data_IF_107546382637
#
_entry.id   IF_107546382637
#
_cell.length_a   1.000
_cell.length_b   1.000
_cell.length_c   1.000
_cell.angle_alpha   90.00
_cell.angle_beta   90.00
_cell.angle_gamma   90.00
#
_symmetry.space_group_name_H-M   'P 1'
#
loop_
_entity.id
_entity.type
_entity.pdbx_description
1 polymer ?
#
# COMPACT_ATOMS: atom_id res chain seq x y z
N UNK A 1 -60.71 -19.12 52.64
CA UNK A 1 -59.28 -19.59 51.86
C UNK A 1 -59.14 -20.32 50.46
N UNK A 2 -60.53 -20.17 49.89
CA UNK A 2 -60.31 -20.71 48.48
C UNK A 2 -59.83 -19.80 46.89
N UNK A 3 -59.79 -18.58 47.22
CA UNK A 3 -59.32 -17.60 45.88
C UNK A 3 -57.96 -17.86 45.27
N UNK A 4 -57.03 -18.51 46.71
CA UNK A 4 -55.06 -18.11 46.31
C UNK A 4 -54.99 -19.55 45.71
N UNK A 5 -55.84 -20.49 45.79
CA UNK A 5 -55.80 -22.09 45.02
C UNK A 5 -55.65 -21.95 43.70
N UNK A 6 -56.80 -20.93 43.33
CA UNK A 6 -57.45 -20.83 41.29
C UNK A 6 -56.18 -20.33 40.77
N UNK A 7 -55.91 -18.69 41.45
CA UNK A 7 -55.22 -18.47 41.28
C UNK A 7 -53.68 -19.19 40.70
N UNK A 8 -53.18 -20.15 41.69
CA UNK A 8 -51.89 -21.14 41.76
C UNK A 8 -52.03 -21.88 39.70
N UNK A 9 -53.28 -22.32 40.55
CA UNK A 9 -53.60 -23.54 39.57
C UNK A 9 -53.71 -23.16 37.45
N UNK A 10 -54.13 -21.43 37.50
CA UNK A 10 -54.18 -21.18 36.13
C UNK A 10 -53.02 -20.98 35.36
N UNK A 11 -52.07 -20.36 36.38
CA UNK A 11 -50.23 -19.80 36.11
C UNK A 11 -49.86 -21.34 35.83
N UNK A 12 -49.65 -22.65 36.27
CA UNK A 12 -49.18 -23.61 36.19
C UNK A 12 -49.66 -24.37 34.56
N UNK A 13 -51.13 -24.11 34.72
CA UNK A 13 -51.84 -24.67 33.39
C UNK A 13 -51.60 -23.78 32.13
N UNK A 14 -51.08 -22.71 31.84
CA UNK A 14 -50.76 -21.76 31.10
C UNK A 14 -49.53 -21.72 30.55
N UNK A 15 -48.68 -22.17 31.47
CA UNK A 15 -47.38 -22.40 31.27
C UNK A 15 -46.90 -23.90 30.64
N UNK A 16 -47.65 -24.57 31.05
CA UNK A 16 -47.64 -26.24 30.90
C UNK A 16 -48.20 -26.19 29.48
N UNK A 17 -48.74 -25.34 28.37
CA UNK A 17 -49.36 -25.09 27.20
C UNK A 17 -48.69 -24.50 26.31
N UNK A 18 -47.90 -23.49 27.56
CA UNK A 18 -46.73 -22.93 26.55
C UNK A 18 -45.59 -23.52 26.31
N UNK A 19 -45.31 -23.93 27.14
CA UNK A 19 -44.01 -25.28 26.89
C UNK A 19 -44.29 -26.69 25.80
N UNK A 20 -45.43 -26.96 26.10
CA UNK A 20 -45.28 -27.93 25.33
C UNK A 20 -45.74 -27.53 23.72
N UNK A 21 -46.27 -26.46 24.04
CA UNK A 21 -46.24 -25.58 22.23
C UNK A 21 -44.53 -25.58 21.42
N UNK A 22 -43.90 -24.87 22.38
CA UNK A 22 -42.46 -25.13 22.00
C UNK A 22 -41.46 -25.95 21.56
N UNK A 23 -42.30 -27.38 22.10
CA UNK A 23 -41.62 -28.93 21.61
C UNK A 23 -42.00 -29.73 20.32
N UNK A 24 -43.16 -28.16 19.92
CA UNK A 24 -43.97 -29.03 18.58
C UNK A 24 -42.92 -27.90 17.09
N UNK A 25 -42.24 -26.63 17.76
CA UNK A 25 -41.52 -26.26 16.35
C UNK A 25 -40.40 -26.88 15.80
N UNK A 26 -40.81 -26.67 14.70
CA UNK A 26 -39.78 -27.33 14.19
C UNK A 26 -38.43 -27.02 14.18
N UNK A 27 -36.96 -27.87 14.85
CA UNK A 27 -35.62 -27.61 14.97
C UNK A 27 -35.50 -26.21 14.16
N UNK A 28 -34.23 -25.11 14.65
CA UNK A 28 -34.00 -24.51 13.93
C UNK A 28 -33.50 -24.49 12.55
N UNK A 29 -33.74 -24.88 11.17
CA UNK A 29 -33.18 -25.00 10.46
C UNK A 29 -32.04 -23.63 9.87
N UNK A 30 -30.73 -23.48 10.93
CA UNK A 30 -30.15 -22.49 11.08
C UNK A 30 -28.51 -23.93 10.77
N UNK A 31 -28.14 -24.66 9.74
CA UNK A 31 -26.95 -24.92 9.38
C UNK A 31 -26.14 -23.69 8.96
N UNK A 32 -25.35 -22.99 9.51
CA UNK A 32 -24.45 -22.21 8.96
C UNK A 32 -23.40 -22.88 8.31
N UNK A 33 -23.16 -24.01 7.86
CA UNK A 33 -22.69 -24.43 6.85
C UNK A 33 -22.03 -24.23 5.43
N UNK A 34 -20.66 -24.26 5.84
CA UNK A 34 -19.80 -23.22 4.28
C UNK A 34 -19.95 -23.73 3.46
N UNK A 35 -21.24 -23.06 2.69
CA UNK A 35 -21.51 -24.11 0.91
C UNK A 35 -20.27 -23.55 0.47
N UNK A 36 -19.83 -24.56 -0.55
CA UNK A 36 -19.12 -24.27 -1.31
C UNK A 36 -19.49 -23.67 -3.29
N UNK A 37 -18.74 -22.89 -3.53
CA UNK A 37 -19.19 -21.61 -4.59
C UNK A 37 -19.07 -22.91 -5.38
N UNK A 38 -20.15 -22.19 -6.69
CA UNK A 38 -20.41 -22.63 -7.93
C UNK A 38 -19.09 -21.84 -8.54
N UNK A 39 -18.54 -22.42 -9.44
CA UNK A 39 -17.41 -22.16 -10.90
C UNK A 39 -18.15 -20.58 -11.13
N UNK A 40 -19.77 -20.17 -11.37
CA UNK A 40 -19.89 -19.17 -11.57
C UNK A 40 -19.61 -17.97 -10.27
N UNK A 41 -20.19 -18.51 -8.90
CA UNK A 41 -19.93 -17.57 -7.99
C UNK A 41 -18.72 -17.20 -7.74
N UNK A 42 -17.65 -18.54 -7.98
CA UNK A 42 -16.06 -17.81 -7.94
C UNK A 42 -15.66 -17.24 -9.22
N UNK A 43 -15.97 -16.80 -10.30
CA UNK A 43 -15.59 -16.43 -11.12
C UNK A 43 -16.42 -15.15 -10.96
N UNK A 44 -17.59 -14.77 -10.58
CA UNK A 44 -18.08 -13.80 -9.80
C UNK A 44 -17.51 -12.82 -8.67
N UNK A 45 -17.17 -13.65 -7.86
CA UNK A 45 -15.61 -13.48 -6.72
C UNK A 45 -14.76 -12.83 -7.72
N UNK A 46 -14.32 -11.58 -8.37
CA UNK A 46 -13.74 -10.83 -8.79
C UNK A 46 -12.68 -10.03 -7.49
N UNK A 47 -11.48 -10.14 -7.80
CA UNK A 47 -10.48 -9.49 -6.52
C UNK A 47 -11.35 -7.81 -6.29
N UNK A 48 -12.37 -7.87 -6.44
CA UNK A 48 -12.94 -6.40 -5.40
C UNK A 48 -12.35 -6.11 -4.53
N UNK A 49 -11.72 -5.05 -4.38
CA UNK A 49 -10.77 -4.99 -2.81
C UNK A 49 -9.54 -5.12 -2.89
N UNK A 50 -8.98 -6.29 -3.87
CA UNK A 50 -7.39 -6.36 -3.92
C UNK A 50 -6.79 -5.14 -4.20
N UNK A 51 -7.14 -3.85 -5.27
CA UNK A 51 -6.73 -3.02 -5.60
C UNK A 51 -7.92 -2.19 -6.13
N UNK A 52 -7.62 -0.57 -6.14
CA UNK A 52 -7.97 0.57 -6.35
C UNK A 52 -7.85 1.31 -7.17
N UNK A 53 -8.40 1.63 -8.12
CA UNK A 53 -7.97 2.19 -9.54
C UNK A 53 -8.60 3.69 -9.64
N UNK A 54 -7.98 5.10 -8.98
CA UNK A 54 -8.75 6.06 -9.05
C UNK A 54 -7.96 7.14 -10.37
N UNK A 55 -8.97 7.98 -10.89
CA UNK A 55 -8.81 9.03 -11.87
C UNK A 55 -9.32 10.35 -11.35
N UNK A 56 -8.25 11.07 -11.43
CA UNK A 56 -8.58 12.56 -10.91
C UNK A 56 -8.39 13.29 -11.95
N UNK A 57 -9.66 14.20 -12.80
CA UNK A 57 -9.38 14.61 -14.11
C UNK A 57 -8.95 16.02 -13.46
N UNK A 58 -9.40 17.07 -12.41
CA UNK A 58 -8.78 18.21 -12.03
C UNK A 58 -7.26 17.96 -12.14
N UNK A 59 -7.04 16.93 -11.31
CA UNK A 59 -5.29 16.97 -10.88
C UNK A 59 -4.63 16.32 -11.85
N UNK A 60 -5.40 15.91 -12.55
CA UNK A 60 -4.50 14.95 -13.72
C UNK A 60 -3.81 13.57 -13.11
N UNK A 61 -4.31 13.03 -12.05
CA UNK A 61 -3.25 12.13 -11.28
C UNK A 61 -4.21 10.86 -11.57
N UNK A 62 -3.62 9.77 -11.77
CA UNK A 62 -4.30 8.61 -12.48
C UNK A 62 -3.80 7.38 -11.16
N UNK A 63 -4.18 6.63 -10.37
CA UNK A 63 -3.35 6.12 -9.13
C UNK A 63 -4.59 4.33 -8.93
N UNK A 64 -3.38 3.38 -9.09
CA UNK A 64 -3.41 2.21 -8.66
C UNK A 64 -2.56 1.97 -7.10
N UNK A 65 -3.69 1.48 -6.54
CA UNK A 65 -3.78 0.85 -5.17
C UNK A 65 -3.66 0.09 -5.18
N UNK A 66 -2.51 -0.63 -4.32
CA UNK A 66 -2.86 -2.59 -3.63
C UNK A 66 -3.16 -2.69 -2.73
N UNK A 67 -4.22 -3.30 -1.89
CA UNK A 67 -4.73 -3.57 -0.99
C UNK A 67 -4.12 -5.30 -0.51
N UNK A 68 -3.38 -5.18 0.68
CA UNK A 68 -3.10 -6.21 1.11
C UNK A 68 -1.95 -6.74 1.25
N UNK A 69 -1.15 -6.22 0.07
CA UNK A 69 0.12 -6.35 -0.41
C UNK A 69 0.89 -6.06 0.66
N UNK A 70 1.87 -6.63 1.52
CA UNK A 70 2.93 -6.54 2.22
C UNK A 70 4.19 -6.77 1.25
N UNK A 71 5.23 -6.18 1.05
CA UNK A 71 6.57 -6.91 1.17
C UNK A 71 7.58 -6.66 2.16
N UNK A 72 7.99 -7.21 2.61
CA UNK A 72 9.28 -7.69 3.70
C UNK A 72 10.35 -8.35 3.42
N UNK A 73 11.52 -7.74 3.22
CA UNK A 73 12.94 -8.24 2.29
C UNK A 73 13.98 -7.79 3.20
N UNK A 74 15.01 -8.79 3.85
CA UNK A 74 16.40 -8.77 3.70
C UNK A 74 17.63 -8.97 2.38
N UNK A 75 17.42 -7.69 1.95
CA UNK A 75 18.32 -8.08 0.67
C UNK A 75 20.19 -7.34 0.63
N UNK A 76 20.74 -8.35 0.01
CA UNK A 76 21.62 -6.99 -0.83
C UNK A 76 22.00 -6.85 -2.02
N UNK A 77 22.62 -5.51 -2.67
CA UNK A 77 22.48 -5.72 -3.82
C UNK A 77 24.28 -5.10 -4.12
N UNK A 78 24.85 -5.52 -4.89
CA UNK A 78 26.10 -5.07 -5.04
C UNK A 78 26.38 -3.91 -6.02
N UNK A 79 25.14 -3.19 -6.41
CA UNK A 79 25.00 -2.33 -7.24
C UNK A 79 23.77 -1.65 -7.92
N UNK A 80 23.24 -0.98 -7.85
CA UNK A 80 21.90 0.08 -8.41
C UNK A 80 22.42 1.36 -9.42
N UNK A 81 21.80 1.05 -10.41
CA UNK A 81 22.62 1.78 -11.32
C UNK A 81 20.48 2.56 -11.66
N UNK A 82 20.72 4.04 -11.69
CA UNK A 82 19.12 4.46 -12.54
C UNK A 82 19.22 5.72 -13.14
N UNK A 83 19.13 5.95 -14.25
CA UNK A 83 18.64 7.27 -14.96
C UNK A 83 20.09 7.34 -15.50
N UNK A 84 20.64 6.69 -16.48
CA UNK A 84 22.12 6.95 -17.40
C UNK A 84 21.56 8.23 -18.43
N UNK A 85 22.90 8.96 -18.40
CA UNK A 85 22.60 10.42 -19.03
C UNK A 85 24.17 10.51 -19.64
N UNK A 86 23.82 11.19 -21.00
CA UNK A 86 24.72 11.98 -21.78
C UNK A 86 24.11 13.67 -21.88
N UNK A 87 24.60 14.56 -21.35
CA UNK A 87 24.34 15.96 -21.92
C UNK A 87 25.28 16.72 -22.73
N UNK A 88 26.46 15.58 -23.57
CA UNK A 88 27.08 16.20 -24.83
C UNK A 88 28.42 16.35 -23.77
N UNK A 89 28.42 17.15 -22.28
CA UNK A 89 30.16 17.40 -21.78
C UNK A 89 30.13 16.22 -20.70
N UNK A 90 29.03 15.53 -19.95
CA UNK A 90 29.08 14.41 -18.95
C UNK A 90 28.21 13.35 -19.10
N UNK A 91 28.73 12.13 -18.72
CA UNK A 91 27.65 11.12 -18.95
C UNK A 91 27.78 10.63 -17.38
N UNK A 92 27.07 10.10 -16.84
CA UNK A 92 26.33 9.92 -15.52
C UNK A 92 24.85 8.96 -15.09
N UNK A 93 24.59 8.70 -13.81
CA UNK A 93 24.12 8.01 -13.65
C UNK A 93 23.04 9.10 -12.81
N UNK A 94 21.32 9.49 -12.82
CA UNK A 94 21.15 10.40 -11.75
C UNK A 94 21.10 9.51 -10.50
N UNK A 95 21.33 7.83 -10.37
CA UNK A 95 21.45 7.34 -9.07
C UNK A 95 22.05 6.41 -9.19
N UNK A 96 23.53 6.28 -8.20
CA UNK A 96 24.50 5.47 -8.51
C UNK A 96 24.93 4.59 -7.62
N UNK A 97 24.56 3.84 -6.58
CA UNK A 97 24.61 2.99 -5.35
C UNK A 97 25.45 1.97 -5.48
N UNK A 98 26.20 1.59 -4.21
CA UNK A 98 27.16 0.45 -4.29
C UNK A 98 27.05 -0.07 -3.21
N UNK A 99 27.21 -1.60 -2.97
CA UNK A 99 26.87 -1.91 -1.39
C UNK A 99 25.36 -2.02 -0.65
N UNK A 100 24.49 -2.11 -1.45
CA UNK A 100 23.28 -1.32 -0.85
C UNK A 100 22.54 -2.82 -0.36
N UNK A 101 22.09 -2.54 0.97
CA UNK A 101 21.24 -3.02 2.03
C UNK A 101 20.02 -2.85 1.77
N UNK A 102 19.11 -3.33 1.57
CA UNK A 102 17.42 -3.00 1.82
C UNK A 102 17.26 -3.77 3.25
N UNK A 103 17.08 -3.14 4.41
CA UNK A 103 17.22 -3.88 5.61
C UNK A 103 18.56 -4.70 6.02
N UNK A 104 18.27 -4.99 6.95
CA UNK A 104 19.54 -5.95 7.79
C UNK A 104 19.16 -6.66 8.18
N UNK A 105 20.42 -7.74 8.64
CA UNK A 105 20.07 -8.99 9.77
C UNK A 105 19.59 -8.84 10.67
N UNK A 106 18.34 -9.47 11.00
CA UNK A 106 17.30 -9.46 12.12
C UNK A 106 16.35 -8.09 12.40
N UNK A 107 16.30 -7.14 11.31
CA UNK A 107 15.44 -6.63 10.81
C UNK A 107 14.70 -5.99 9.12
N UNK A 108 13.78 -6.50 8.49
CA UNK A 108 14.00 -6.62 7.37
C UNK A 108 13.37 -5.13 7.12
N UNK A 109 13.52 -4.82 5.62
CA UNK A 109 12.74 -3.46 4.71
C UNK A 109 11.43 -4.03 4.90
N UNK A 110 10.53 -3.20 5.46
CA UNK A 110 9.02 -3.88 5.13
C UNK A 110 8.31 -2.44 4.75
N UNK A 111 7.42 -2.87 3.22
CA UNK A 111 6.41 -1.48 2.86
C UNK A 111 5.17 -1.86 2.72
N UNK A 112 4.34 -1.59 2.84
CA UNK A 112 2.54 -1.88 2.92
C UNK A 112 2.04 -0.32 1.88
N UNK A 113 0.98 -0.84 1.36
CA UNK A 113 0.09 0.08 0.37
C UNK A 113 0.91 0.08 -0.27
N UNK A 114 1.38 -0.66 -1.72
CA UNK A 114 1.73 0.17 -2.59
C UNK A 114 1.05 0.38 -3.95
N UNK A 115 1.84 1.23 -4.80
CA UNK A 115 0.95 1.45 -5.65
C UNK A 115 1.56 2.04 -6.70
N UNK A 116 1.33 2.54 -8.04
CA UNK A 116 1.33 2.85 -8.95
C UNK A 116 0.73 3.82 -9.04
N UNK A 117 1.65 5.36 -9.58
CA UNK A 117 0.85 6.54 -9.91
C UNK A 117 1.32 7.42 -11.21
N UNK A 118 0.48 8.09 -11.59
CA UNK A 118 0.63 8.77 -12.85
C UNK A 118 0.30 9.94 -12.58
N UNK A 119 1.15 11.00 -13.24
CA UNK A 119 0.12 12.40 -13.91
C UNK A 119 0.43 13.08 -14.73
N UNK A 120 -1.08 13.40 -15.42
CA UNK A 120 -1.01 14.16 -16.81
C UNK A 120 -1.33 15.74 -17.06
N UNK A 121 -0.50 16.08 -17.67
CA UNK A 121 -1.09 17.90 -17.86
C UNK A 121 -2.42 17.65 -19.09
N UNK A 122 -3.33 17.93 -19.02
CA UNK A 122 -4.25 18.24 -19.58
C UNK A 122 -4.93 16.82 -19.55
N UNK A 123 -5.46 16.00 -18.91
CA UNK A 123 -6.02 14.89 -18.38
C UNK A 123 -7.00 14.55 -19.78
N UNK A 124 -7.84 15.73 -19.61
CA UNK A 124 -9.15 15.50 -20.37
C UNK A 124 -8.77 15.85 -22.34
N UNK A 125 -7.56 16.04 -23.09
CA UNK A 125 -7.61 16.74 -24.20
C UNK A 125 -6.83 15.50 -25.10
N UNK A 126 -6.98 14.82 -25.43
CA UNK A 126 -5.68 13.55 -25.92
C UNK A 126 -4.74 14.23 -26.85
N UNK A 127 -4.98 15.42 -27.74
CA UNK A 127 -3.87 16.10 -28.20
C UNK A 127 -2.78 16.72 -27.77
N UNK A 128 -3.48 17.43 -26.38
CA UNK A 128 -2.46 18.17 -25.99
C UNK A 128 -1.98 17.57 -24.24
N UNK A 129 -2.30 16.42 -24.06
CA UNK A 129 -2.04 15.48 -23.33
C UNK A 129 -0.88 14.96 -23.13
N UNK A 130 -0.06 15.49 -21.68
CA UNK A 130 1.31 14.84 -21.59
C UNK A 130 1.04 14.32 -20.08
N UNK A 131 2.12 12.80 -20.16
CA UNK A 131 2.55 12.71 -18.78
C UNK A 131 3.89 13.67 -18.32
N UNK A 132 3.45 13.71 -17.11
CA UNK A 132 4.45 14.56 -16.19
C UNK A 132 5.37 13.27 -15.51
N UNK A 133 4.57 12.85 -14.84
CA UNK A 133 5.38 11.83 -13.72
C UNK A 133 5.35 10.60 -14.04
N UNK A 134 6.06 9.12 -13.70
CA UNK A 134 5.10 8.06 -13.35
C UNK A 134 5.61 7.94 -11.72
N UNK A 135 4.89 7.44 -10.99
CA UNK A 135 5.97 6.36 -9.09
C UNK A 135 5.34 5.61 -8.93
N UNK A 136 5.97 4.62 -8.44
CA UNK A 136 5.78 3.31 -7.64
C UNK A 136 6.30 3.47 -6.46
N UNK A 137 5.51 3.02 -5.45
CA UNK A 137 5.84 3.32 -4.36
C UNK A 137 5.07 2.63 -3.48
N UNK A 138 4.97 3.21 -1.82
CA UNK A 138 4.41 2.40 -0.97
C UNK A 138 4.10 3.60 0.16
N UNK A 139 3.22 3.73 0.69
CA UNK A 139 2.46 4.39 1.86
C UNK A 139 3.28 4.68 3.12
N UNK A 140 3.58 3.37 3.36
CA UNK A 140 4.28 2.86 4.65
C UNK A 140 5.49 2.13 4.57
N UNK A 141 6.58 2.57 4.15
CA UNK A 141 7.81 2.07 4.14
C UNK A 141 8.14 1.87 5.84
N UNK A 142 9.30 1.14 6.47
CA UNK A 142 9.22 0.86 8.26
C UNK A 142 10.95 -0.08 7.74
N UNK A 143 11.95 0.37 7.79
CA UNK A 143 13.17 0.20 7.83
C UNK A 143 14.41 0.90 7.49
N UNK A 144 15.59 0.48 6.93
CA UNK A 144 16.53 1.23 6.38
C UNK A 144 17.24 0.46 5.25
N UNK A 145 17.60 1.74 5.01
CA UNK A 145 17.83 1.31 3.35
C UNK A 145 19.86 1.74 2.98
N UNK A 146 20.64 1.24 3.17
CA UNK A 146 21.93 1.63 3.33
C UNK A 146 22.74 1.49 2.15
N UNK A 147 23.95 2.36 1.70
CA UNK A 147 24.65 2.24 0.84
C UNK A 147 25.82 2.91 0.06
N UNK A 148 26.62 2.87 -0.47
CA UNK A 148 27.51 4.05 -0.81
C UNK A 148 26.95 4.73 -2.00
N UNK A 149 26.37 5.74 -1.68
CA UNK A 149 25.45 6.74 -2.56
C UNK A 149 26.48 7.59 -3.44
N UNK A 150 27.14 7.03 -4.22
CA UNK A 150 27.83 7.62 -5.06
C UNK A 150 27.17 9.15 -5.68
N UNK A 151 26.06 8.69 -6.12
CA UNK A 151 25.24 9.92 -7.20
C UNK A 151 23.69 9.01 -6.25
N UNK A 152 23.03 10.16 -5.93
CA UNK A 152 21.75 10.46 -5.57
C UNK A 152 20.59 11.22 -5.93
N UNK A 153 19.72 11.17 -6.32
CA UNK A 153 18.64 11.93 -6.57
C UNK A 153 17.55 11.52 -6.06
N UNK A 154 16.88 12.42 -5.37
CA UNK A 154 15.61 12.85 -4.93
C UNK A 154 15.23 13.25 -3.53
N UNK A 155 14.71 13.06 -2.46
CA UNK A 155 14.34 13.86 -1.09
C UNK A 155 14.42 12.48 -0.02
N UNK A 156 14.90 12.74 0.73
CA UNK A 156 15.45 12.21 2.22
C UNK A 156 14.37 13.14 3.36
N UNK A 157 14.54 14.08 3.47
CA UNK A 157 13.88 15.28 4.59
C UNK A 157 12.71 15.74 4.03
N UNK A 158 11.73 14.66 4.20
CA UNK A 158 9.91 15.17 4.14
C UNK A 158 9.72 16.17 3.20
N UNK A 159 10.43 15.57 1.55
CA UNK A 159 10.25 16.48 0.83
C UNK A 159 11.09 17.54 0.31
N UNK A 160 11.53 18.24 1.87
CA UNK A 160 12.00 19.51 1.96
C UNK A 160 13.47 20.09 1.23
N UNK A 161 14.46 18.61 0.93
CA UNK A 161 15.65 18.84 0.37
C UNK A 161 15.78 18.28 -0.99
N UNK A 162 15.32 18.87 -1.95
CA UNK A 162 15.80 17.53 -3.25
C UNK A 162 16.79 18.36 -3.60
N UNK A 163 17.75 17.07 -3.51
CA UNK A 163 18.96 16.56 -4.39
C UNK A 163 18.60 15.98 -5.52
N UNK A 164 19.94 16.51 -6.47
CA UNK A 164 19.88 16.41 -7.73
C UNK A 164 21.60 15.75 -7.64
N UNK A 165 21.68 14.48 -8.35
CA UNK A 165 23.39 13.78 -8.74
C UNK A 165 23.86 13.90 -7.85
N UNK A 166 23.68 13.82 -5.98
CA UNK A 166 24.53 14.24 -4.65
C UNK A 166 25.30 13.13 -4.54
N UNK A 167 26.79 13.17 -4.18
CA UNK A 167 27.34 12.53 -3.71
C UNK A 167 27.07 12.56 -2.36
N UNK A 168 26.48 11.20 -1.38
CA UNK A 168 26.21 11.34 -0.41
C UNK A 168 27.09 10.56 0.66
N UNK A 169 28.34 9.63 -0.22
CA UNK A 169 29.03 8.61 0.44
C UNK A 169 28.33 7.45 1.16
N UNK A 170 29.34 6.89 1.66
CA UNK A 170 28.14 5.91 3.22
C UNK A 170 27.79 6.42 3.74
N UNK A 171 25.82 5.89 3.51
CA UNK A 171 25.07 6.40 4.89
C UNK A 171 23.74 5.67 4.37
N UNK A 172 22.98 5.87 5.70
CA UNK A 172 21.91 4.57 5.93
C UNK A 172 20.51 5.72 6.07
N UNK A 173 19.77 5.54 4.99
CA UNK A 173 18.59 6.48 5.03
C UNK A 173 17.60 5.66 6.13
N UNK A 174 16.68 5.90 7.33
CA UNK A 174 16.07 4.91 7.80
C UNK A 174 15.00 5.48 8.34
N UNK A 175 13.22 4.99 7.84
CA UNK A 175 12.35 5.45 7.88
C UNK A 175 11.12 4.75 8.99
N UNK A 176 10.55 5.16 9.49
CA UNK A 176 9.43 4.55 10.46
C UNK A 176 7.91 4.97 9.97
N UNK A 177 7.39 4.47 9.17
CA UNK A 177 5.99 4.54 8.76
C UNK A 177 5.75 5.25 8.28
N UNK A 178 6.96 5.66 7.00
CA UNK A 178 7.21 6.89 6.08
C UNK A 178 6.97 6.48 4.95
N UNK A 179 5.80 7.59 3.84
CA UNK A 179 5.99 6.98 2.32
C UNK A 179 7.58 6.72 1.55
N UNK A 180 7.43 6.25 0.77
CA UNK A 180 8.27 6.19 -0.28
C UNK A 180 8.41 6.02 -1.61
N UNK A 181 9.02 6.44 -2.21
CA UNK A 181 8.53 6.11 -4.10
C UNK A 181 9.64 6.24 -5.38
N UNK A 182 10.01 5.51 -5.62
CA UNK A 182 10.69 6.14 -6.99
C UNK A 182 9.87 6.84 -8.28
N UNK A 183 10.45 7.43 -8.38
CA UNK A 183 9.48 8.32 -10.01
C UNK A 183 10.63 8.66 -11.10
N UNK A 184 9.85 8.73 -12.09
CA UNK A 184 10.22 8.74 -13.41
C UNK A 184 9.74 10.19 -13.36
N UNK A 185 10.58 11.75 -13.52
CA UNK A 185 9.78 12.76 -13.98
C UNK A 185 9.88 13.49 -15.20
N UNK A 186 9.29 13.79 -15.93
CA UNK A 186 9.35 14.64 -17.15
C UNK A 186 9.95 16.38 -17.12
N UNK A 187 10.36 16.80 -15.69
CA UNK A 187 10.69 17.82 -15.97
C UNK A 187 12.12 18.32 -16.72
N UNK A 188 11.93 19.45 -17.24
CA UNK A 188 13.48 19.16 -17.95
C UNK A 188 14.79 20.21 -17.54
N UNK A 189 14.55 20.79 -16.42
CA UNK A 189 15.81 21.09 -15.88
C UNK A 189 15.78 20.42 -14.26
N UNK A 190 15.09 19.72 -13.81
CA UNK A 190 14.94 18.44 -12.54
C UNK A 190 14.25 17.22 -12.62
N UNK A 191 14.26 16.91 -14.43
CA UNK A 191 14.04 15.56 -14.69
C UNK A 191 14.97 14.21 -14.34
N UNK A 192 14.13 12.93 -14.59
CA UNK A 192 15.14 11.82 -14.47
C UNK A 192 14.68 10.79 -13.29
N UNK A 193 15.22 9.74 -12.63
CA UNK A 193 14.88 8.78 -12.21
C UNK A 193 15.05 9.55 -10.72
N UNK A 194 14.27 9.62 -9.26
CA UNK A 194 14.52 9.72 -8.10
C UNK A 194 13.83 8.81 -6.97
N UNK A 195 14.58 8.82 -6.21
CA UNK A 195 14.04 8.45 -5.30
C UNK A 195 13.75 9.03 -4.00
N UNK A 196 12.30 8.91 -3.27
CA UNK A 196 11.82 9.86 -2.69
C UNK A 196 11.54 9.12 -1.14
N UNK A 197 11.91 9.91 -0.22
CA UNK A 197 11.13 9.71 1.39
C UNK A 197 10.34 10.73 1.53
N UNK A 198 9.16 10.85 1.90
CA UNK A 198 7.95 11.40 2.80
C UNK A 198 8.26 11.65 4.08
N UNK A 199 9.43 10.76 4.81
CA UNK A 199 9.55 11.40 6.02
C UNK A 199 11.38 9.79 6.49
N UNK A 200 12.25 10.13 6.65
CA UNK A 200 13.79 9.66 6.79
C UNK A 200 14.09 10.24 7.61
N UNK A 201 15.39 9.90 8.06
CA UNK A 201 16.35 10.42 8.59
C UNK A 201 17.92 9.63 8.07
N UNK A 202 18.67 10.33 7.45
CA UNK A 202 19.92 9.80 6.44
C UNK A 202 21.22 10.36 8.10
N UNK A 203 21.98 9.17 8.00
CA UNK A 203 22.89 8.85 8.78
C UNK A 203 24.43 8.74 8.33
N UNK A 204 25.32 8.92 8.42
CA UNK A 204 26.16 8.58 7.90
C UNK A 204 27.15 7.31 8.04
#
# INVERSE_FOLDING_TARGET
MHKAVLKKIGICLSGFILITWMAFLPAPLWGAEPTELTDSEMADVYAHGFSTFTRDDVTGIMRADFHGMDLRTWTEVSSLKMGHYNNGTTTGWDNDWTNVSLGSSGADLFAKGLYVEMKFTNPNDPATRQLEYLRIGTNDLTGTISANFNSFSGTVDNGVTNMSRANLGAASISTTNGGFYLSLERNPTTGGYKFNWTNATITP
#
